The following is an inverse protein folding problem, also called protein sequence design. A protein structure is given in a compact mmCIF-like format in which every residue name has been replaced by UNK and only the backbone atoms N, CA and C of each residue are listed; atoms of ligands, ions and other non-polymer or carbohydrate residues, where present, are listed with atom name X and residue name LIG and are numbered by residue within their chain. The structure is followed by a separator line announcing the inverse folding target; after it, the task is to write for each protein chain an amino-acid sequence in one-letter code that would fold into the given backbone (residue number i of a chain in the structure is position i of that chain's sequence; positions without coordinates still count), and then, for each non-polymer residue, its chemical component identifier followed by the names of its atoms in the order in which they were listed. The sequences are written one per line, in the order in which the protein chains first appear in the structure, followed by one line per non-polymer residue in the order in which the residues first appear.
data_IF_401498140688
#
_entry.id   IF_401498140688
#
_cell.length_a   1.000
_cell.length_b   1.000
_cell.length_c   1.000
_cell.angle_alpha   90.00
_cell.angle_beta   90.00
_cell.angle_gamma   90.00
#
_symmetry.space_group_name_H-M   'P 1'
#
loop_
_entity.id
_entity.type
_entity.pdbx_description
1 polymer ?
#
# COMPACT_ATOMS: atom_id res chain seq x y z
N UNK A 1 -4.68 -3.80 18.66
CA UNK A 1 -4.79 -4.46 17.84
C UNK A 1 -4.86 -5.82 17.91
N UNK A 2 -5.58 -6.46 17.54
CA UNK A 2 -5.43 -8.36 17.81
C UNK A 2 -4.88 -8.94 16.82
N UNK A 3 -3.68 -9.57 16.83
CA UNK A 3 -3.73 -10.62 15.58
C UNK A 3 -3.78 -12.39 16.28
N UNK A 4 -3.59 -12.13 17.53
CA UNK A 4 -3.98 -13.95 18.30
C UNK A 4 -5.13 -14.48 18.67
N UNK A 5 -5.75 -15.24 18.31
CA UNK A 5 -7.02 -15.83 19.04
C UNK A 5 -6.08 -17.09 19.93
N UNK A 6 -7.31 -17.22 21.04
CA UNK A 6 -7.01 -18.62 21.66
C UNK A 6 -7.15 -19.60 21.14
N UNK A 7 -6.02 -20.92 20.58
CA UNK A 7 -5.94 -21.83 20.17
C UNK A 7 -6.97 -22.96 20.82
N UNK A 8 -8.24 -23.76 20.35
CA UNK A 8 -9.00 -23.91 21.07
C UNK A 8 -8.62 -25.81 21.57
N UNK A 9 -7.57 -26.23 20.82
CA UNK A 9 -6.81 -27.30 20.90
C UNK A 9 -5.63 -27.00 21.62
N UNK A 10 -5.16 -25.91 22.40
CA UNK A 10 -3.87 -25.48 23.37
C UNK A 10 -3.86 -26.82 24.50
N UNK A 11 -2.55 -27.06 24.77
CA UNK A 11 -2.72 -27.74 25.67
C UNK A 11 -2.25 -26.97 27.11
N UNK A 12 -1.54 -25.79 27.14
CA UNK A 12 -0.95 -24.66 28.00
C UNK A 12 -1.86 -23.58 28.84
N UNK A 13 -3.08 -23.22 27.73
CA UNK A 13 -4.19 -22.73 28.00
C UNK A 13 -3.33 -21.54 27.76
N UNK A 14 -2.03 -21.42 27.69
CA UNK A 14 -1.52 -19.82 26.70
C UNK A 14 -1.46 -20.17 25.20
N UNK A 15 -1.37 -21.36 24.70
CA UNK A 15 -1.31 -21.68 23.21
C UNK A 15 -2.38 -20.86 22.54
N UNK A 16 -1.66 -20.10 21.47
CA UNK A 16 -2.74 -19.22 20.59
C UNK A 16 -1.84 -19.26 19.24
N UNK A 17 -2.74 -19.14 18.46
CA UNK A 17 -2.49 -18.86 16.87
C UNK A 17 -3.24 -17.41 16.20
N UNK A 18 -3.17 -17.49 14.89
CA UNK A 18 -3.39 -16.49 14.14
C UNK A 18 -4.11 -16.78 12.61
N UNK A 19 -5.14 -16.32 12.40
CA UNK A 19 -5.53 -16.61 10.90
C UNK A 19 -4.52 -15.95 9.78
N UNK A 20 -4.54 -16.66 8.90
CA UNK A 20 -3.40 -15.73 7.56
C UNK A 20 -4.84 -16.01 6.55
N UNK A 21 -4.51 -14.82 5.62
CA UNK A 21 -4.37 -14.36 4.70
C UNK A 21 -3.34 -14.76 3.39
N UNK A 22 -3.67 -15.63 2.11
CA UNK A 22 -2.50 -15.23 1.42
C UNK A 22 -3.19 -15.48 0.32
N UNK A 23 -2.67 -14.16 -0.84
CA UNK A 23 -3.45 -13.80 -1.93
C UNK A 23 -1.93 -14.03 -2.59
N UNK A 24 -1.63 -14.55 -3.84
CA UNK A 24 -0.80 -14.31 -5.47
C UNK A 24 -1.76 -13.00 -5.82
N UNK A 25 -0.65 -11.90 -5.70
CA UNK A 25 -1.22 -10.74 -6.67
C UNK A 25 -0.08 -10.56 -7.66
N UNK A 26 -0.56 -10.92 -8.95
CA UNK A 26 0.21 -10.54 -9.80
C UNK A 26 -0.05 -8.49 -10.02
N UNK A 27 1.24 -8.13 -10.15
CA UNK A 27 1.62 -6.85 -10.97
C UNK A 27 1.71 -6.37 -12.28
N UNK A 28 0.76 -5.99 -13.09
CA UNK A 28 1.48 -5.29 -14.18
C UNK A 28 1.96 -3.70 -14.26
N UNK A 29 3.29 -3.76 -13.61
CA UNK A 29 4.34 -2.88 -13.57
C UNK A 29 4.21 -2.07 -14.62
N UNK A 30 4.30 -2.24 -15.67
CA UNK A 30 4.49 -1.25 -17.36
C UNK A 30 3.34 -0.95 -17.39
N UNK A 31 1.63 -0.79 -16.74
CA UNK A 31 0.46 -0.90 -17.26
C UNK A 31 0.40 0.33 -16.00
N UNK A 32 0.99 0.01 -14.89
CA UNK A 32 1.15 0.75 -14.27
C UNK A 32 1.90 2.46 -14.05
N UNK A 33 3.23 2.22 -14.38
CA UNK A 33 3.94 3.06 -15.02
C UNK A 33 3.36 4.03 -15.62
N UNK A 34 2.93 3.42 -16.80
CA UNK A 34 2.16 4.39 -17.73
C UNK A 34 1.27 5.40 -17.17
N UNK A 35 -0.02 4.64 -16.21
CA UNK A 35 -0.92 5.66 -15.52
C UNK A 35 -0.11 6.68 -14.84
N UNK A 36 0.88 6.55 -14.06
CA UNK A 36 1.26 7.09 -13.57
C UNK A 36 1.90 8.33 -14.31
N UNK A 37 2.49 8.51 -15.18
CA UNK A 37 2.70 9.36 -16.39
C UNK A 37 1.45 9.79 -17.06
N UNK A 38 0.61 9.52 -17.49
CA UNK A 38 -0.39 9.76 -17.54
C UNK A 38 -1.42 10.68 -16.38
N UNK A 39 -1.76 10.10 -15.36
CA UNK A 39 -2.12 11.25 -14.46
C UNK A 39 -0.93 12.49 -14.07
N UNK A 40 0.55 12.25 -13.87
CA UNK A 40 1.14 13.42 -14.05
C UNK A 40 0.72 14.88 -15.28
N UNK A 41 1.10 14.16 -16.38
CA UNK A 41 -0.14 15.13 -17.48
C UNK A 41 -1.33 15.60 -17.11
N UNK A 42 -1.98 14.77 -16.66
CA UNK A 42 -3.31 14.96 -16.67
C UNK A 42 -3.25 16.23 -15.10
N UNK A 43 -2.86 16.24 -14.36
CA UNK A 43 -2.45 17.46 -13.25
C UNK A 43 -1.22 18.15 -13.76
N UNK A 44 -0.81 18.48 -14.68
CA UNK A 44 0.66 19.11 -15.01
C UNK A 44 1.75 19.15 -14.14
N UNK A 45 1.98 18.15 -13.61
CA UNK A 45 3.40 17.78 -12.69
C UNK A 45 4.36 17.30 -14.05
N UNK A 46 5.36 18.32 -13.58
CA UNK A 46 6.59 18.12 -14.73
C UNK A 46 7.84 17.99 -13.76
N UNK A 47 8.96 17.61 -14.33
CA UNK A 47 10.41 17.52 -13.98
C UNK A 47 9.98 16.26 -12.72
N UNK A 48 10.95 16.65 -11.87
CA UNK A 48 10.87 15.36 -10.70
C UNK A 48 9.57 15.43 -9.68
N UNK A 49 8.35 17.08 -9.87
CA UNK A 49 7.47 16.54 -8.91
C UNK A 49 6.56 15.82 -9.88
N UNK A 50 7.03 15.30 -11.13
CA UNK A 50 6.06 13.99 -11.79
C UNK A 50 5.58 12.81 -11.37
N UNK A 51 6.80 12.63 -10.28
CA UNK A 51 7.02 11.49 -9.43
C UNK A 51 5.80 11.63 -8.13
N UNK A 52 4.95 12.69 -7.80
CA UNK A 52 4.28 13.24 -7.03
C UNK A 52 3.16 12.23 -7.40
N UNK A 53 2.52 12.13 -8.82
CA UNK A 53 1.53 11.16 -9.24
C UNK A 53 1.26 10.05 -8.94
N UNK A 54 2.19 9.11 -8.72
CA UNK A 54 2.68 7.84 -8.08
C UNK A 54 2.48 8.11 -6.14
N UNK A 55 3.12 8.67 -5.81
CA UNK A 55 2.60 8.79 -4.56
C UNK A 55 1.44 9.62 -4.07
N UNK A 56 0.25 10.11 -4.93
CA UNK A 56 -0.60 9.84 -4.91
C UNK A 56 -1.87 9.32 -5.31
N UNK A 57 -1.35 8.09 -5.99
CA UNK A 57 -2.21 6.93 -5.85
C UNK A 57 -1.59 5.82 -5.00
N UNK A 58 -0.68 5.96 -4.08
CA UNK A 58 0.13 5.01 -3.15
C UNK A 58 -0.42 5.60 -1.76
N UNK A 59 -0.05 7.34 -1.74
CA UNK A 59 -0.02 8.11 -0.42
C UNK A 59 1.32 8.05 0.39
N UNK A 60 2.40 7.92 -0.28
CA UNK A 60 3.53 7.84 -0.41
C UNK A 60 4.59 7.86 -1.57
N UNK A 61 5.56 8.36 -1.98
CA UNK A 61 6.89 9.01 -2.66
C UNK A 61 7.68 7.01 -3.02
N UNK A 62 8.52 6.57 -3.67
CA UNK A 62 8.78 5.25 -3.84
C UNK A 62 10.07 4.85 -2.62
N UNK A 63 10.47 6.33 -2.47
CA UNK A 63 11.33 6.20 -0.77
C UNK A 63 10.66 6.27 -0.02
N UNK A 64 9.39 5.84 -0.08
CA UNK A 64 8.14 5.99 1.49
C UNK A 64 8.04 7.26 2.57
N UNK A 65 8.42 8.38 1.80
CA UNK A 65 8.15 9.99 2.32
C UNK A 65 6.58 10.00 2.08
N UNK A 66 5.89 10.11 3.31
CA UNK A 66 4.65 10.41 3.14
C UNK A 66 4.36 11.61 1.82
N UNK A 67 2.89 11.61 1.13
CA UNK A 67 2.93 12.68 0.20
C UNK A 67 2.07 13.69 1.47
N UNK A 68 1.55 13.23 2.23
CA UNK A 68 0.85 14.02 3.05
C UNK A 68 1.81 15.38 4.18
N UNK A 69 2.98 14.89 4.03
CA UNK A 69 4.24 16.01 4.99
C UNK A 69 5.21 16.39 3.84
N UNK A 70 5.13 16.08 2.50
CA UNK A 70 6.18 16.40 1.63
C UNK A 70 5.47 16.11 0.40
N UNK A 71 5.88 17.66 -0.41
CA UNK A 71 5.71 17.69 -1.63
C UNK A 71 6.59 16.42 -2.69
N UNK A 72 7.66 16.43 -2.13
CA UNK A 72 8.92 15.80 -2.91
C UNK A 72 9.89 14.36 -1.95
N UNK A 73 10.25 13.80 -2.63
CA UNK A 73 11.11 13.10 -1.94
C UNK A 73 12.02 13.57 -0.75
N UNK A 74 12.18 12.49 0.57
CA UNK A 74 12.46 13.09 1.68
C UNK A 74 12.75 12.32 2.72
N UNK A 75 12.46 12.08 3.77
CA UNK A 75 12.28 10.98 5.09
C UNK A 75 11.45 10.59 5.18
N UNK A 76 11.51 9.19 5.08
CA UNK A 76 10.25 7.68 5.19
C UNK A 76 10.05 8.10 6.76
N UNK A 77 8.83 8.12 6.79
CA UNK A 77 8.47 8.23 8.41
C UNK A 77 7.50 7.71 8.39
N UNK A 78 6.61 7.47 9.71
CA UNK A 78 4.77 6.56 10.53
C UNK A 78 4.24 7.70 10.96
N UNK A 79 4.99 8.90 11.56
CA UNK A 79 5.11 9.74 13.07
C UNK A 79 3.36 10.88 12.13
N UNK A 80 2.52 10.40 11.25
CA UNK A 80 1.93 11.25 11.15
C UNK A 80 0.26 11.12 11.31
N UNK A 81 -0.46 11.83 11.32
CA UNK A 81 -1.60 11.68 11.04
C UNK A 81 -2.47 12.43 9.53
N UNK A 82 -3.44 12.17 8.93
CA UNK A 82 -4.31 13.15 8.42
C UNK A 82 -5.26 14.27 8.83
N UNK A 83 -4.92 14.78 9.88
CA UNK A 83 -5.91 15.86 10.55
C UNK A 83 -5.76 17.05 10.36
N UNK A 84 -4.53 17.46 9.51
CA UNK A 84 -3.87 18.59 8.61
C UNK A 84 -4.15 18.48 7.15
N UNK A 85 -4.81 17.78 7.03
CA UNK A 85 -5.46 17.02 5.64
C UNK A 85 -6.97 16.53 5.46
N UNK A 86 -7.93 16.97 6.28
CA UNK A 86 -9.13 16.49 6.10
C UNK A 86 -10.03 15.88 4.69
N UNK A 87 -9.68 17.07 3.79
CA UNK A 87 -10.34 16.96 2.59
C UNK A 87 -9.49 16.25 1.34
N UNK A 88 -7.95 15.74 1.67
CA UNK A 88 -7.02 15.52 1.23
C UNK A 88 -6.17 16.19 -0.35
N UNK A 89 -6.55 17.31 0.02
CA UNK A 89 -5.57 18.62 -0.59
C UNK A 89 -3.85 18.16 -0.39
N UNK A 90 -3.55 17.45 0.51
CA UNK A 90 -2.22 16.64 0.32
C UNK A 90 -2.06 15.36 -0.24
N UNK A 91 -2.58 14.57 0.87
CA UNK A 91 -2.49 13.00 0.35
C UNK A 91 -4.13 12.67 0.02
N UNK A 92 -4.55 12.35 -1.43
CA UNK A 92 -5.74 11.87 -1.64
C UNK A 92 -6.53 10.95 -1.14
N UNK A 93 -7.67 11.57 -1.00
CA UNK A 93 -8.64 10.60 0.04
C UNK A 93 -8.52 8.71 -0.56
N UNK A 94 -8.50 8.41 -1.75
CA UNK A 94 -8.69 7.17 -2.50
C UNK A 94 -6.83 6.78 -2.41
N UNK A 95 -5.69 7.39 -2.01
CA UNK A 95 -4.73 6.61 -1.97
C UNK A 95 -4.66 5.84 -1.01
N UNK A 96 -3.98 4.76 -1.74
CA UNK A 96 -3.69 3.25 -1.11
C UNK A 96 -3.77 3.17 0.66
N UNK A 97 -2.65 4.05 1.09
CA UNK A 97 -2.05 3.44 2.57
C UNK A 97 -3.51 4.61 3.09
N UNK A 98 -4.11 5.92 2.35
CA UNK A 98 -5.18 6.32 3.78
C UNK A 98 -6.18 5.72 3.37
N UNK A 99 -6.54 4.79 2.44
CA UNK A 99 -7.95 3.91 2.55
C UNK A 99 -8.11 2.70 2.72
N UNK A 100 -6.45 2.09 3.07
CA UNK A 100 -6.73 0.88 4.03
C UNK A 100 -6.08 1.10 5.54
N UNK A 101 -5.51 2.75 6.20
CA UNK A 101 -5.31 2.72 7.30
C UNK A 101 -5.82 4.07 7.20
N UNK A 102 -7.13 4.89 7.65
CA UNK A 102 -7.01 6.50 7.72
C UNK A 102 -7.07 6.97 8.67
N UNK A 103 -6.36 6.19 9.30
CA UNK A 103 -5.37 6.43 10.74
C UNK A 103 -6.39 7.18 12.22
N UNK A 104 -7.33 6.91 11.76
CA UNK A 104 -8.66 7.23 12.82
C UNK A 104 -8.62 6.16 13.85
N UNK A 105 -9.17 6.05 14.97
CA UNK A 105 -9.76 5.34 16.16
C UNK A 105 -10.50 3.72 15.65
N UNK A 106 -10.28 3.16 16.13
CA UNK A 106 -11.39 1.77 15.87
C UNK A 106 -11.26 1.53 13.94
N UNK A 107 -10.44 1.59 13.34
CA UNK A 107 -9.90 0.83 11.89
C UNK A 107 -9.20 -0.18 12.27
N UNK A 108 -9.61 -1.27 11.80
CA UNK A 108 -8.83 -2.66 11.71
C UNK A 108 -7.40 -2.55 11.32
N UNK A 109 -6.54 -3.36 12.37
CA UNK A 109 -5.52 -3.47 11.63
C UNK A 109 -4.68 -5.25 11.41
N UNK A 110 -3.92 -5.45 9.88
CA UNK A 110 -3.27 -6.60 9.76
C UNK A 110 -2.02 -6.08 10.07
N UNK A 111 -1.37 -7.75 9.96
CA UNK A 111 0.19 -7.73 10.04
C UNK A 111 0.36 -8.07 8.66
N UNK A 112 1.08 -7.40 8.12
CA UNK A 112 1.53 -7.65 6.88
C UNK A 112 3.08 -8.32 6.84
N UNK A 113 3.15 -9.59 5.94
CA UNK A 113 4.66 -10.88 5.88
C UNK A 113 4.68 -10.95 4.39
N UNK A 114 4.02 -10.14 3.66
CA UNK A 114 4.14 -10.50 1.76
C UNK A 114 5.82 -10.18 1.37
N UNK A 115 5.70 -10.80 0.46
CA UNK A 115 7.31 -10.82 -0.60
C UNK A 115 6.85 -10.77 -1.89
N UNK A 116 7.78 -10.42 -2.59
CA UNK A 116 7.55 -9.89 -3.80
C UNK A 116 7.93 -11.68 -4.34
N UNK A 117 7.58 -11.58 -5.94
CA UNK A 117 7.83 -12.74 -6.61
C UNK A 117 8.39 -12.26 -7.83
N UNK A 118 8.61 -13.34 -8.93
CA UNK A 118 9.01 -12.93 -9.92
C UNK A 118 10.68 -12.22 -10.10
N UNK A 119 11.24 -12.57 -11.51
CA UNK A 119 12.55 -11.42 -11.35
C UNK A 119 12.06 -10.41 -12.18
N UNK A 120 12.95 -9.03 -11.40
CA UNK A 120 13.05 -7.60 -12.12
C UNK A 120 14.62 -7.53 -12.41
N UNK A 121 14.88 -7.29 -13.87
CA UNK A 121 16.08 -6.96 -13.82
C UNK A 121 16.57 -5.47 -13.48
N UNK A 122 17.79 -5.11 -12.55
CA UNK A 122 17.94 -3.52 -12.58
C UNK A 122 17.26 -2.84 -13.76
N UNK A 123 16.87 -1.46 -13.08
CA UNK A 123 16.35 -1.04 -14.17
C UNK A 123 17.48 0.22 -14.45
N UNK A 124 17.75 0.68 -15.71
CA UNK A 124 18.83 1.55 -16.04
C UNK A 124 19.12 3.14 -15.10
N UNK A 125 20.04 3.59 -14.62
CA UNK A 125 19.70 5.11 -14.05
C UNK A 125 19.12 6.04 -15.06
N UNK A 126 18.52 6.99 -14.46
CA UNK A 126 18.01 7.67 -15.02
C UNK A 126 16.37 7.56 -15.37
N UNK A 127 15.14 8.30 -15.95
CA UNK A 127 13.88 7.93 -16.08
C UNK A 127 14.11 6.56 -16.92
N UNK A 128 13.83 5.47 -16.64
CA UNK A 128 13.42 4.12 -17.57
C UNK A 128 12.52 4.56 -18.48
N UNK A 129 12.67 3.70 -19.69
CA UNK A 129 11.71 3.47 -20.82
C UNK A 129 10.66 2.33 -20.03
N UNK A 130 9.43 2.31 -20.34
CA UNK A 130 8.04 1.58 -20.05
C UNK A 130 8.69 -0.05 -20.69
N UNK A 131 9.35 0.40 -21.54
CA UNK A 131 9.70 -1.18 -22.52
C UNK A 131 10.58 -1.86 -21.29
N UNK A 132 11.73 -1.17 -20.29
CA UNK A 132 12.34 -1.63 -19.10
C UNK A 132 11.45 -2.59 -18.06
N UNK A 133 9.71 -1.74 -17.73
CA UNK A 133 8.56 -2.70 -16.99
C UNK A 133 8.27 -3.69 -17.54
N UNK A 134 8.41 -4.81 -16.85
CA UNK A 134 7.44 -6.69 -16.77
C UNK A 134 6.20 -6.01 -17.06
N UNK A 135 5.90 -6.59 -17.73
CA UNK A 135 4.44 -6.96 -17.90
C UNK A 135 3.48 -7.66 -17.65
N UNK A 136 3.89 -8.47 -16.96
CA UNK A 136 3.20 -10.02 -15.98
C UNK A 136 4.55 -10.71 -15.49
N UNK A 137 4.05 -11.87 -14.79
CA UNK A 137 5.46 -12.80 -13.90
C UNK A 137 5.68 -12.43 -13.10
N UNK A 138 5.57 -11.05 -12.37
CA UNK A 138 5.75 -10.35 -11.36
C UNK A 138 4.60 -10.11 -10.10
N UNK A 139 5.04 -9.80 -9.32
CA UNK A 139 3.69 -9.27 -8.34
C UNK A 139 4.19 -9.40 -6.41
N UNK A 140 3.21 -9.65 -6.08
CA UNK A 140 3.02 -9.72 -4.53
C UNK A 140 2.55 -11.13 -4.17
N UNK A 141 3.36 -11.80 -3.34
CA UNK A 141 2.53 -13.17 -2.66
C UNK A 141 1.93 -12.11 -1.06
N UNK A 142 1.24 -11.71 -1.43
CA UNK A 142 0.78 -10.89 -0.54
C UNK A 142 0.42 -12.19 1.30
N UNK A 143 0.49 -11.74 2.46
CA UNK A 143 0.69 -12.22 3.12
C UNK A 143 0.21 -11.51 4.63
N UNK A 144 -0.64 -11.80 5.31
CA UNK A 144 -1.26 -10.97 6.41
C UNK A 144 -2.08 -11.76 7.21
N UNK A 145 -1.39 -11.52 8.73
CA UNK A 145 -2.41 -11.86 10.43
C UNK A 145 -3.21 -11.32 10.60
N UNK A 146 -4.18 -11.79 11.56
CA UNK A 146 -5.16 -11.26 11.99
C UNK A 146 -5.63 -11.98 12.44
N UNK A 147 -6.66 -11.76 13.88
CA UNK A 147 -7.95 -12.73 14.67
C UNK A 147 -9.09 -12.75 14.39
N UNK A 148 -9.22 -11.96 13.18
CA UNK A 148 -10.74 -12.32 12.44
C UNK A 148 -10.68 -11.65 10.83
N UNK A 149 -10.37 -12.81 10.00
CA UNK A 149 -10.69 -12.48 8.60
C UNK A 149 -11.68 -11.48 8.08
N UNK A 150 -12.65 -11.46 8.66
CA UNK A 150 -13.96 -10.75 8.14
C UNK A 150 -13.80 -9.66 8.77
N UNK A 151 -13.53 -9.23 10.54
CA UNK A 151 -13.15 -7.81 11.01
C UNK A 151 -11.93 -7.37 10.73
N UNK A 152 -11.40 -7.82 10.07
CA UNK A 152 -9.59 -7.26 9.67
C UNK A 152 -9.78 -7.53 7.96
N UNK A 153 -8.57 -8.23 7.46
CA UNK A 153 -8.57 -8.40 6.21
C UNK A 153 -9.76 -7.98 5.23
N UNK A 154 -10.72 -8.61 5.41
CA UNK A 154 -11.78 -8.46 4.15
C UNK A 154 -12.76 -7.26 4.95
N UNK A 155 -12.69 -6.08 5.82
CA UNK A 155 -13.17 -5.31 5.92
C UNK A 155 -12.23 -4.31 5.08
N UNK A 156 -11.09 -4.47 5.39
CA UNK A 156 -10.07 -3.32 4.95
C UNK A 156 -10.11 -3.45 2.81
N UNK A 157 -10.77 -4.63 2.68
CA UNK A 157 -10.77 -4.91 1.11
C UNK A 157 -12.18 -4.11 0.62
N UNK A 158 -13.14 -4.61 1.43
CA UNK A 158 -14.31 -4.52 0.78
C UNK A 158 -14.91 -3.26 1.36
N UNK A 159 -14.69 -2.82 2.45
CA UNK A 159 -15.76 -1.55 3.25
C UNK A 159 -14.70 -1.00 3.15
N UNK A 160 -14.11 -0.49 2.62
CA UNK A 160 -12.88 0.44 2.68
C UNK A 160 -12.35 0.50 0.91
N UNK A 161 -11.02 -0.62 0.71
CA UNK A 161 -10.73 -0.41 -0.64
C UNK A 161 -11.71 -0.58 -2.09
N UNK A 162 -12.64 -1.17 -1.80
CA UNK A 162 -13.61 -0.89 -2.68
C UNK A 162 -14.46 -0.51 -2.38
N UNK A 163 -15.02 0.32 -1.68
CA UNK A 163 -16.08 1.42 -1.24
C UNK A 163 -15.52 2.44 -2.32
N UNK A 164 -16.28 2.96 -3.27
CA UNK A 164 -15.68 4.30 -3.92
C UNK A 164 -15.59 5.74 -3.15
#
# INVERSE_FOLDING_TARGET
MRALVQDPYGRTGQDSGSYVVFRKLEQRVRAFKMMERRLAQALNLTGEDAERAGAFIVGRFEDGTPVTLQATDGRPTNAFTYVDDPDGGKCPLQAHVRKVTPRQPGTPRIVRRGIPYGARPPLPPGEPDLGAFPANGVGLLFICYQGSITRQFEYLQRALANNP
#
